data_IF_513191592748
#
_entry.id   IF_513191592748
#
_cell.length_a   1.000
_cell.length_b   1.000
_cell.length_c   1.000
_cell.angle_alpha   90.00
_cell.angle_beta   90.00
_cell.angle_gamma   90.00
#
_symmetry.space_group_name_H-M   'P 1'
#
loop_
_entity.id
_entity.type
_entity.pdbx_description
1 polymer ?
#
# COMPACT_ATOMS: atom_id res chain seq x y z
N UNK A 1 75.66 9.62 33.54
CA UNK A 1 74.49 8.47 32.59
C UNK A 1 74.47 9.22 31.03
N UNK A 2 74.79 8.76 30.30
CA UNK A 2 74.41 9.29 28.72
C UNK A 2 72.74 9.00 28.94
N UNK A 3 72.15 10.08 28.25
CA UNK A 3 70.55 9.84 27.59
C UNK A 3 70.66 10.83 26.02
N UNK A 4 70.34 9.99 24.87
CA UNK A 4 70.42 10.36 23.97
C UNK A 4 68.59 11.35 23.38
N UNK A 5 69.24 12.04 22.40
CA UNK A 5 68.23 12.89 21.32
C UNK A 5 67.87 11.95 20.79
N UNK A 6 66.13 12.51 20.64
CA UNK A 6 65.63 12.02 20.18
C UNK A 6 64.57 13.22 18.85
N UNK A 7 64.92 13.83 17.95
CA UNK A 7 64.20 14.57 17.49
C UNK A 7 62.62 13.95 16.62
N UNK A 8 62.26 14.87 17.61
CA UNK A 8 60.57 13.53 16.66
C UNK A 8 60.01 15.33 15.47
N UNK A 9 60.15 14.76 14.56
CA UNK A 9 59.71 15.70 13.45
C UNK A 9 58.20 15.60 13.10
N UNK A 10 57.70 17.10 12.90
CA UNK A 10 56.77 17.53 12.91
C UNK A 10 56.24 16.89 11.48
N UNK A 11 55.00 16.20 11.20
CA UNK A 11 54.62 15.72 10.72
C UNK A 11 53.48 17.21 9.86
N UNK A 12 53.58 18.27 9.06
CA UNK A 12 52.51 19.03 8.85
C UNK A 12 51.52 17.92 7.37
N UNK A 13 50.21 18.43 8.07
CA UNK A 13 49.21 18.05 7.00
C UNK A 13 48.51 19.03 6.64
N UNK A 14 48.77 19.10 5.78
CA UNK A 14 48.21 20.64 4.99
C UNK A 14 46.78 20.03 4.02
N UNK A 15 45.72 20.44 5.21
CA UNK A 15 44.38 20.43 5.19
C UNK A 15 44.33 21.48 3.92
N UNK A 16 44.13 20.76 2.40
CA UNK A 16 43.30 21.43 1.58
C UNK A 16 41.73 21.65 1.38
N UNK A 17 41.34 22.42 2.07
CA UNK A 17 39.80 22.84 1.81
C UNK A 17 39.53 23.00 0.46
N UNK A 18 39.14 22.06 -0.66
CA UNK A 18 38.30 21.98 -1.73
C UNK A 18 36.97 23.38 -1.34
N UNK A 19 36.77 24.55 -1.52
CA UNK A 19 35.30 24.54 -1.64
C UNK A 19 34.87 24.87 -2.48
N UNK A 20 33.91 23.88 -3.01
CA UNK A 20 33.32 23.81 -3.95
C UNK A 20 31.79 24.86 -3.62
N UNK A 21 32.22 25.38 -4.62
CA UNK A 21 30.67 26.85 -4.81
C UNK A 21 29.40 26.01 -4.71
N UNK A 22 28.78 26.05 -3.95
CA UNK A 22 26.87 25.47 -4.28
C UNK A 22 26.39 26.83 -4.96
N UNK A 23 26.34 26.19 -6.10
CA UNK A 23 25.97 27.23 -7.35
C UNK A 23 24.34 26.98 -7.09
N UNK A 24 23.88 28.19 -6.16
CA UNK A 24 22.44 28.21 -6.12
C UNK A 24 21.71 28.20 -7.15
N UNK A 25 20.58 27.62 -7.10
CA UNK A 25 19.55 27.58 -8.04
C UNK A 25 19.11 29.00 -8.24
N UNK A 26 18.73 29.33 -9.68
CA UNK A 26 18.17 30.77 -10.04
C UNK A 26 17.11 30.82 -9.50
N UNK A 27 16.44 32.02 -9.04
CA UNK A 27 15.24 31.86 -8.22
C UNK A 27 13.78 31.28 -9.67
N UNK A 28 13.19 29.84 -8.90
CA UNK A 28 11.96 29.51 -10.15
C UNK A 28 10.97 30.54 -9.63
N UNK A 29 10.33 31.35 -11.10
CA UNK A 29 9.03 31.82 -11.23
C UNK A 29 8.24 30.92 -11.32
N UNK A 30 7.25 31.06 -11.28
CA UNK A 30 6.15 30.35 -11.91
C UNK A 30 6.39 30.04 -13.26
N UNK A 31 6.20 31.35 -14.01
CA UNK A 31 6.41 31.52 -15.81
C UNK A 31 7.64 30.44 -15.79
N UNK A 32 8.72 30.36 -15.14
CA UNK A 32 10.01 29.72 -15.46
C UNK A 32 9.65 27.87 -15.26
N UNK A 33 8.79 27.73 -14.38
CA UNK A 33 8.51 26.31 -14.40
C UNK A 33 7.44 25.79 -15.07
N UNK A 34 6.77 26.58 -15.84
CA UNK A 34 5.54 26.74 -16.73
C UNK A 34 6.13 25.93 -18.08
N UNK A 35 7.41 26.60 -18.30
CA UNK A 35 8.08 26.95 -19.61
C UNK A 35 8.87 25.92 -19.66
N UNK A 36 9.34 25.74 -18.26
CA UNK A 36 10.14 24.05 -18.63
C UNK A 36 9.39 22.88 -18.14
N UNK A 37 8.10 22.73 -18.17
CA UNK A 37 7.15 21.66 -17.92
C UNK A 37 6.35 21.95 -19.23
N UNK A 38 6.21 22.86 -20.00
CA UNK A 38 6.23 23.06 -21.56
C UNK A 38 6.92 22.65 -22.59
N UNK A 39 7.99 22.25 -22.17
CA UNK A 39 9.35 21.80 -23.32
C UNK A 39 9.78 20.41 -22.83
N UNK A 40 9.45 19.92 -21.60
CA UNK A 40 9.70 18.57 -21.36
C UNK A 40 8.52 17.59 -20.88
N UNK A 41 7.65 18.34 -21.56
CA UNK A 41 6.01 17.72 -21.51
C UNK A 41 5.48 16.11 -22.66
N UNK A 42 6.73 16.42 -23.79
CA UNK A 42 7.15 15.68 -24.16
C UNK A 42 7.42 13.77 -23.67
N UNK A 43 8.54 14.18 -22.67
CA UNK A 43 9.08 13.09 -22.25
C UNK A 43 7.93 11.67 -21.33
N UNK A 44 7.09 12.59 -20.64
CA UNK A 44 5.55 12.39 -19.71
C UNK A 44 4.46 11.82 -20.89
N UNK A 45 4.60 11.89 -21.97
CA UNK A 45 3.19 11.48 -23.20
C UNK A 45 2.47 10.62 -23.25
N UNK A 46 3.16 9.48 -22.59
CA UNK A 46 2.32 8.28 -22.32
C UNK A 46 2.20 7.65 -21.10
N UNK A 47 0.99 7.21 -20.30
CA UNK A 47 1.00 6.17 -19.36
C UNK A 47 2.39 5.37 -18.85
N UNK A 48 3.13 4.76 -19.95
CA UNK A 48 4.06 4.27 -19.71
C UNK A 48 5.48 5.22 -19.28
N UNK A 49 5.21 6.39 -20.19
CA UNK A 49 6.29 7.17 -19.69
C UNK A 49 6.38 7.66 -18.20
N UNK A 50 5.33 7.72 -18.00
CA UNK A 50 4.97 8.20 -16.78
C UNK A 50 5.04 7.46 -15.47
N UNK A 51 4.87 5.97 -15.93
CA UNK A 51 5.24 4.95 -15.30
C UNK A 51 6.60 4.61 -15.08
N UNK A 52 7.18 4.80 -15.36
CA UNK A 52 9.06 4.30 -16.03
C UNK A 52 10.40 5.91 -15.23
N UNK A 53 9.54 6.79 -15.48
CA UNK A 53 10.35 8.00 -15.53
C UNK A 53 9.67 8.41 -13.67
N UNK A 54 8.39 8.26 -13.31
CA UNK A 54 7.93 9.03 -12.09
C UNK A 54 8.06 7.95 -10.98
N UNK A 55 7.36 7.00 -11.70
CA UNK A 55 6.54 5.76 -10.30
C UNK A 55 7.84 4.52 -10.62
N UNK A 56 8.43 4.29 -11.62
CA UNK A 56 9.18 3.02 -11.31
C UNK A 56 10.63 3.67 -10.50
N UNK A 57 11.31 4.83 -10.50
CA UNK A 57 12.81 4.69 -9.78
C UNK A 57 11.88 5.40 -8.28
N UNK A 58 10.54 6.18 -7.59
CA UNK A 58 10.08 5.79 -6.47
C UNK A 58 9.92 4.72 -5.96
N UNK A 59 9.78 3.47 -6.61
CA UNK A 59 9.23 2.27 -6.27
C UNK A 59 10.04 1.23 -6.25
N UNK A 60 11.41 1.69 -6.88
CA UNK A 60 12.75 0.71 -6.74
C UNK A 60 14.12 1.05 -6.39
N UNK A 61 14.63 0.27 -5.63
CA UNK A 61 16.08 0.50 -5.31
C UNK A 61 17.34 0.31 -6.18
N UNK A 62 16.68 -0.28 -7.63
CA UNK A 62 17.78 -0.08 -8.34
C UNK A 62 17.34 0.99 -9.42
N UNK A 63 16.35 1.78 -9.60
CA UNK A 63 16.01 2.83 -10.64
C UNK A 63 16.45 4.45 -10.29
N UNK A 64 16.76 4.90 -11.11
CA UNK A 64 17.00 6.53 -10.58
C UNK A 64 16.41 7.65 -11.34
N UNK A 65 15.92 8.51 -10.53
CA UNK A 65 15.37 9.38 -11.39
C UNK A 65 16.41 10.23 -12.01
N UNK A 66 15.46 10.47 -13.36
CA UNK A 66 16.98 11.51 -14.09
C UNK A 66 15.68 12.51 -14.40
N UNK A 67 16.30 14.13 -14.01
CA UNK A 67 16.22 15.23 -14.00
C UNK A 67 15.59 15.43 -15.71
N UNK A 68 14.79 16.42 -15.93
CA UNK A 68 13.91 15.86 -17.36
C UNK A 68 14.77 16.73 -17.95
N UNK A 69 15.52 17.91 -17.81
CA UNK A 69 16.75 18.07 -18.63
C UNK A 69 18.07 17.15 -18.94
N UNK A 70 18.19 16.03 -18.37
CA UNK A 70 18.85 14.48 -18.51
C UNK A 70 20.48 15.36 -17.57
N UNK A 71 20.81 16.67 -16.68
CA UNK A 71 21.63 16.94 -16.54
C UNK A 71 22.10 16.30 -15.48
N UNK A 72 21.01 15.66 -14.04
CA UNK A 72 21.76 14.78 -13.28
C UNK A 72 20.52 13.22 -13.50
N UNK A 73 20.97 12.53 -12.51
CA UNK A 73 20.47 11.38 -12.25
C UNK A 73 20.54 11.15 -10.42
N UNK A 74 19.59 10.94 -9.85
CA UNK A 74 19.46 10.85 -8.21
C UNK A 74 18.81 9.49 -7.77
N UNK A 75 19.16 8.92 -6.66
CA UNK A 75 18.25 7.97 -5.77
C UNK A 75 17.44 8.22 -5.14
N UNK A 76 15.80 8.80 -5.17
CA UNK A 76 15.02 9.03 -4.27
C UNK A 76 14.02 7.86 -4.10
N UNK A 77 13.97 6.27 -3.06
CA UNK A 77 13.08 5.21 -2.87
C UNK A 77 11.88 5.94 -2.10
N UNK A 78 10.93 5.69 -2.38
CA UNK A 78 9.56 5.70 -1.44
C UNK A 78 9.27 4.14 -1.19
N UNK A 79 9.90 3.38 -1.30
CA UNK A 79 9.82 2.21 -0.83
C UNK A 79 10.61 2.10 0.04
N UNK A 80 10.54 1.92 1.54
CA UNK A 80 10.98 1.60 2.50
C UNK A 80 11.16 0.01 2.25
N UNK A 81 11.86 -0.86 2.22
CA UNK A 81 12.21 -2.35 1.85
C UNK A 81 11.69 -2.79 3.46
N UNK A 82 10.30 -3.14 3.20
CA UNK A 82 9.84 -3.65 4.65
C UNK A 82 10.30 -5.19 4.60
N UNK A 83 11.11 -5.84 5.20
CA UNK A 83 11.62 -7.37 5.14
C UNK A 83 10.45 -7.93 5.61
N UNK A 84 9.50 -6.99 6.50
CA UNK A 84 7.94 -7.96 6.59
C UNK A 84 7.11 -7.52 6.14
N UNK A 85 6.28 -8.61 5.85
CA UNK A 85 4.91 -7.85 5.82
C UNK A 85 3.79 -7.42 6.69
N UNK A 86 3.31 -6.26 5.99
CA UNK A 86 2.17 -5.33 6.46
C UNK A 86 0.85 -6.36 6.94
N UNK A 87 0.92 -7.16 5.46
CA UNK A 87 -0.71 -7.80 6.17
C UNK A 87 -0.59 -9.16 5.12
N UNK A 88 -0.61 -10.20 6.12
CA UNK A 88 -0.77 -11.66 4.96
C UNK A 88 -2.60 -12.01 5.25
N UNK A 89 -2.88 -12.43 3.67
CA UNK A 89 -4.66 -13.14 2.94
C UNK A 89 -4.04 -14.47 3.53
N UNK A 90 -5.04 -15.19 4.07
CA UNK A 90 -4.51 -16.96 3.59
C UNK A 90 -6.12 -17.18 3.29
N UNK A 91 -6.22 -17.47 1.96
CA UNK A 91 -7.94 -18.26 1.80
C UNK A 91 -7.65 -19.30 1.83
N UNK A 92 -9.63 -20.06 2.53
CA UNK A 92 -9.59 -21.79 2.30
C UNK A 92 -11.18 -21.67 1.70
N UNK A 93 -10.41 -22.94 0.56
CA UNK A 93 -11.97 -23.09 0.13
C UNK A 93 -13.73 -23.27 1.37
N UNK A 94 -14.41 -23.21 0.70
CA UNK A 94 -15.47 -23.42 1.35
C UNK A 94 -16.72 -24.45 0.70
N UNK A 95 -16.21 -25.89 0.66
CA UNK A 95 -16.17 -27.22 0.29
C UNK A 95 -15.80 -26.65 -1.32
N UNK A 96 -16.50 -27.27 -2.49
CA UNK A 96 -16.29 -27.14 -3.62
C UNK A 96 -15.93 -25.41 -4.61
N UNK A 97 -14.88 -25.17 -4.97
CA UNK A 97 -14.73 -23.88 -5.63
C UNK A 97 -15.51 -23.80 -6.79
N UNK A 98 -15.99 -24.87 -7.96
CA UNK A 98 -16.57 -24.86 -8.76
C UNK A 98 -18.34 -24.78 -8.28
N UNK A 99 -18.80 -25.87 -7.53
CA UNK A 99 -20.29 -25.34 -7.72
C UNK A 99 -20.43 -24.49 -6.16
N UNK A 100 -19.39 -23.58 -5.13
CA UNK A 100 -19.93 -23.28 -4.39
C UNK A 100 -19.36 -22.07 -4.29
N UNK A 101 -17.78 -22.22 -4.51
CA UNK A 101 -16.96 -20.74 -5.10
C UNK A 101 -16.39 -19.09 -3.77
N UNK A 102 -16.96 -20.28 -2.82
CA UNK A 102 -16.70 -18.81 -1.11
C UNK A 102 -16.06 -19.46 -0.80
N UNK A 103 -15.26 -18.81 -0.17
CA UNK A 103 -14.01 -18.62 0.52
C UNK A 103 -13.91 -18.18 2.39
N UNK A 104 -13.46 -18.54 3.27
CA UNK A 104 -13.04 -18.46 4.29
C UNK A 104 -11.74 -17.89 4.22
N UNK A 105 -11.26 -16.61 4.91
CA UNK A 105 -10.25 -15.91 5.28
C UNK A 105 -10.13 -15.19 6.57
N UNK A 106 -8.81 -16.01 6.19
CA UNK A 106 -7.93 -15.79 8.22
C UNK A 106 -6.87 -14.03 7.49
N UNK A 107 -6.73 -13.09 7.72
CA UNK A 107 -6.26 -12.02 7.74
C UNK A 107 -5.53 -11.30 8.81
N UNK A 108 -4.29 -11.63 8.58
CA UNK A 108 -3.14 -11.48 9.68
C UNK A 108 -2.25 -9.90 9.31
N UNK A 109 -2.72 -8.59 10.23
CA UNK A 109 -1.75 -7.28 10.04
C UNK A 109 -0.71 -7.22 11.25
N UNK A 110 -0.12 -6.17 10.73
CA UNK A 110 0.89 -6.03 11.76
C UNK A 110 0.27 -4.30 12.36
N UNK A 111 0.08 -4.27 13.95
CA UNK A 111 -1.45 -3.38 14.11
C UNK A 111 0.22 -2.14 14.77
N UNK A 112 0.97 -2.29 14.54
CA UNK A 112 1.99 -1.46 14.65
C UNK A 112 2.84 -0.81 14.34
N UNK A 113 3.46 -1.99 12.71
CA UNK A 113 4.37 -1.51 11.85
C UNK A 113 5.64 -1.96 12.40
N UNK A 114 5.91 -2.93 13.37
CA UNK A 114 7.22 -3.11 14.11
C UNK A 114 7.64 -4.72 13.41
N UNK A 115 6.99 -4.86 11.92
CA UNK A 115 7.29 -6.23 11.55
C UNK A 115 6.81 -7.33 11.79
N UNK A 116 6.23 -7.49 12.90
CA UNK A 116 5.39 -8.46 13.40
C UNK A 116 4.11 -8.34 12.98
N UNK A 117 3.04 -9.54 12.90
CA UNK A 117 1.66 -9.68 12.97
C UNK A 117 1.14 -10.42 14.13
N UNK A 118 0.36 -8.78 14.27
CA UNK A 118 -0.66 -9.62 15.91
C UNK A 118 -1.97 -9.22 15.94
N UNK A 119 -2.23 -8.23 14.41
CA UNK A 119 -4.00 -8.54 14.25
C UNK A 119 -4.14 -9.35 13.88
N UNK A 120 -5.30 -10.14 14.01
CA UNK A 120 -6.17 -11.46 13.45
C UNK A 120 -7.08 -10.94 13.11
N UNK A 121 -7.63 -11.23 11.95
CA UNK A 121 -9.50 -11.40 11.42
C UNK A 121 -9.58 -12.68 10.91
N UNK A 122 -10.58 -13.14 10.95
CA UNK A 122 -10.91 -14.44 10.62
C UNK A 122 -12.70 -13.75 9.98
N UNK A 123 -13.22 -14.12 8.57
CA UNK A 123 -14.18 -14.42 8.18
C UNK A 123 -14.65 -15.32 7.32
N UNK A 124 -15.83 -16.04 7.35
CA UNK A 124 -16.19 -17.05 6.83
C UNK A 124 -17.01 -17.00 5.79
N UNK A 125 -17.24 -17.98 4.73
CA UNK A 125 -18.16 -17.85 3.91
C UNK A 125 -18.57 -16.57 2.79
N UNK A 126 -17.22 -16.44 2.37
CA UNK A 126 -17.02 -14.96 2.08
C UNK A 126 -17.76 -14.99 -0.17
N UNK A 127 -18.27 -14.69 -0.37
CA UNK A 127 -18.93 -15.01 -1.81
C UNK A 127 -18.63 -13.88 -3.00
N UNK A 128 -18.22 -12.45 -2.07
CA UNK A 128 -17.93 -11.60 -2.77
C UNK A 128 -16.88 -10.42 -2.28
N UNK A 129 -15.99 -9.65 -2.97
CA UNK A 129 -14.90 -8.47 -2.27
C UNK A 129 -15.84 -7.06 -3.04
N UNK A 130 -15.16 -6.42 -1.56
CA UNK A 130 -15.87 -4.87 -2.16
C UNK A 130 -14.26 -4.23 -1.24
N UNK A 131 -14.21 -2.79 -2.15
CA UNK A 131 -12.82 -1.98 -1.37
C UNK A 131 -13.01 -1.86 -0.19
N UNK A 132 -14.01 -1.83 0.86
CA UNK A 132 -14.02 -1.74 2.14
C UNK A 132 -14.89 -2.25 2.95
N UNK A 133 -14.85 -3.55 2.44
CA UNK A 133 -15.45 -5.10 2.82
C UNK A 133 -15.83 -5.86 2.44
N UNK A 134 -16.83 -6.82 2.80
CA UNK A 134 -17.17 -8.13 1.92
C UNK A 134 -18.72 -8.52 1.94
N UNK A 135 -18.92 -9.49 1.45
CA UNK A 135 -20.11 -9.64 0.85
C UNK A 135 -19.78 -11.37 1.23
N UNK A 136 -20.71 -12.10 2.39
CA UNK A 136 -20.71 -12.92 2.74
C UNK A 136 -22.09 -13.67 3.30
N UNK A 137 -22.44 -14.98 3.46
CA UNK A 137 -23.23 -15.81 4.21
C UNK A 137 -24.18 -16.16 3.08
N UNK A 138 -23.90 -15.84 1.73
CA UNK A 138 -25.51 -15.80 0.99
C UNK A 138 -26.02 -17.09 1.20
N UNK A 139 -27.23 -17.07 1.10
CA UNK A 139 -28.02 -18.50 1.11
C UNK A 139 -29.22 -18.53 0.07
N UNK A 140 -28.97 -19.83 -0.19
CA UNK A 140 -28.31 -20.92 -0.02
C UNK A 140 -26.65 -20.77 -0.60
N UNK A 141 -25.94 -21.15 0.26
CA UNK A 141 -24.14 -21.50 -0.39
C UNK A 141 -24.08 -21.27 -2.06
N UNK A 142 -23.33 -20.51 -2.77
CA UNK A 142 -22.98 -20.71 -3.77
C UNK A 142 -23.90 -19.75 -4.53
N UNK A 143 -25.18 -19.33 -4.06
CA UNK A 143 -26.24 -18.10 -4.52
C UNK A 143 -25.75 -16.63 -4.63
N UNK A 144 -26.33 -15.76 -5.13
CA UNK A 144 -26.40 -14.34 -4.78
C UNK A 144 -27.41 -13.60 -3.60
N UNK A 145 -28.26 -15.32 -3.33
CA UNK A 145 -29.18 -14.67 -2.48
C UNK A 145 -28.99 -14.33 -0.97
N UNK A 146 -29.58 -13.63 -0.69
CA UNK A 146 -30.07 -13.29 1.18
C UNK A 146 -28.54 -13.04 1.44
N UNK A 147 -27.57 -12.24 1.19
CA UNK A 147 -26.30 -12.17 1.70
C UNK A 147 -26.16 -10.72 2.14
N UNK A 148 -24.77 -11.09 3.27
CA UNK A 148 -24.99 -10.32 4.31
C UNK A 148 -23.46 -9.34 3.84
N UNK A 149 -23.67 -7.98 3.62
CA UNK A 149 -22.60 -6.80 3.45
C UNK A 149 -21.75 -6.38 4.69
N UNK A 150 -20.87 -6.51 4.76
CA UNK A 150 -20.18 -6.41 5.89
C UNK A 150 -18.61 -5.80 6.02
N UNK A 151 -18.71 -4.41 6.48
CA UNK A 151 -17.76 -3.30 6.06
C UNK A 151 -16.24 -3.54 6.87
N UNK A 152 -14.91 -3.35 6.25
CA UNK A 152 -13.60 -3.17 7.65
C UNK A 152 -13.93 -1.91 8.19
N UNK A 153 -13.66 -2.10 9.85
CA UNK A 153 -14.18 -1.23 10.99
C UNK A 153 -13.04 -1.37 11.91
N UNK A 154 -12.40 -0.26 12.52
CA UNK A 154 -11.76 -0.15 13.82
C UNK A 154 -12.72 -0.01 14.76
N UNK A 155 -12.52 -0.55 15.81
CA UNK A 155 -12.97 -1.03 17.04
C UNK A 155 -12.00 -1.02 18.18
N UNK A 156 -12.09 -0.61 19.16
CA UNK A 156 -10.80 -0.23 19.96
C UNK A 156 -9.19 -0.99 19.28
N UNK A 157 -8.60 -0.01 18.34
CA UNK A 157 -7.61 -0.46 18.17
C UNK A 157 -7.28 -1.52 16.99
N UNK A 158 -8.24 -2.59 17.15
CA UNK A 158 -8.76 -4.13 16.32
C UNK A 158 -9.22 -3.47 15.17
N UNK A 159 -8.77 -4.00 14.15
CA UNK A 159 -10.03 -4.00 12.95
C UNK A 159 -10.62 -5.09 12.68
N UNK A 160 -12.07 -4.99 12.78
CA UNK A 160 -13.41 -5.79 12.91
C UNK A 160 -14.35 -5.68 11.71
N UNK A 161 -15.20 -6.31 11.41
CA UNK A 161 -15.86 -6.69 10.26
C UNK A 161 -17.29 -5.64 10.94
N UNK A 162 -18.03 -5.09 10.12
CA UNK A 162 -19.13 -4.32 10.74
C UNK A 162 -20.22 -5.03 10.01
N UNK A 163 -21.09 -5.20 10.15
CA UNK A 163 -22.39 -5.87 9.14
C UNK A 163 -23.42 -5.17 9.32
N UNK A 164 -23.54 -4.00 10.28
CA UNK A 164 -24.45 -3.33 10.93
C UNK A 164 -24.60 -1.89 10.82
N UNK A 165 -24.61 -0.53 10.45
CA UNK A 165 -24.77 0.35 11.02
C UNK A 165 -25.08 0.97 12.59
N UNK A 166 -24.70 1.54 13.19
CA UNK A 166 -25.01 1.85 14.52
C UNK A 166 -26.15 3.27 14.56
N UNK A 167 -27.36 3.17 14.70
CA UNK A 167 -28.32 3.66 14.32
C UNK A 167 -28.29 4.85 16.07
N UNK A 168 -29.22 5.52 16.18
CA UNK A 168 -29.66 6.24 17.29
C UNK A 168 -30.20 5.14 18.32
N UNK A 169 -30.17 5.46 19.86
CA UNK A 169 -30.59 4.43 20.57
C UNK A 169 -30.13 2.82 20.62
N UNK A 170 -29.15 2.65 19.79
CA UNK A 170 -28.93 1.08 19.97
C UNK A 170 -29.50 0.15 18.85
N UNK A 171 -30.12 0.99 18.19
CA UNK A 171 -31.18 0.42 16.71
C UNK A 171 -30.11 0.30 15.73
N UNK A 172 -29.83 -1.37 15.31
CA UNK A 172 -28.57 -1.67 14.71
C UNK A 172 -29.45 -1.90 13.10
N UNK A 173 -29.31 -1.07 12.26
CA UNK A 173 -29.08 -1.43 10.51
C UNK A 173 -28.93 -2.37 9.57
N UNK A 174 -28.96 -3.21 8.51
CA UNK A 174 -27.78 -3.92 7.82
C UNK A 174 -27.29 -3.22 7.22
N UNK A 175 -25.93 -3.45 7.09
CA UNK A 175 -25.46 -2.89 5.46
C UNK A 175 -25.78 -3.72 4.19
N UNK A 176 -26.54 -2.57 3.92
CA UNK A 176 -26.84 -2.64 1.96
C UNK A 176 -25.77 -2.31 1.22
N UNK A 177 -25.79 -2.78 -0.47
CA UNK A 177 -25.32 -2.40 -1.63
C UNK A 177 -24.49 -1.13 -1.23
N UNK A 178 -25.57 -0.33 -0.70
CA UNK A 178 -25.28 1.19 -1.06
C UNK A 178 -23.94 1.47 0.17
N UNK A 179 -24.28 0.85 0.95
CA UNK A 179 -22.38 0.90 2.32
C UNK A 179 -21.63 0.73 1.39
N UNK A 180 -21.16 0.35 0.42
CA UNK A 180 -19.94 -0.58 0.03
C UNK A 180 -19.48 0.41 -1.09
N UNK A 181 -18.20 -0.23 -1.32
CA UNK A 181 -17.68 0.53 -2.63
C UNK A 181 -17.20 -0.56 -3.62
N UNK A 182 -17.11 -0.55 -4.90
CA UNK A 182 -15.97 -1.34 -5.78
C UNK A 182 -16.87 -2.51 -6.06
N UNK A 183 -17.72 -3.12 -5.65
CA UNK A 183 -17.79 -4.70 -5.19
C UNK A 183 -18.00 -5.56 -6.73
N UNK A 184 -17.53 -6.58 -6.34
CA UNK A 184 -17.90 -7.79 -7.31
C UNK A 184 -18.15 -9.40 -6.60
N UNK A 185 -18.65 -10.06 -6.98
CA UNK A 185 -18.89 -11.52 -6.66
C UNK A 185 -17.73 -12.51 -7.11
N UNK A 186 -17.48 -13.77 -6.72
CA UNK A 186 -16.91 -14.88 -7.21
C UNK A 186 -17.40 -15.95 -6.49
N UNK A 187 -18.20 -15.95 -6.16
CA UNK A 187 -19.00 -17.44 -6.10
C UNK A 187 -19.31 -18.07 -7.39
N UNK A 188 -20.28 -19.12 -7.27
CA UNK A 188 -21.06 -20.39 -8.28
C UNK A 188 -21.89 -19.44 -8.85
N UNK A 189 -22.60 -18.74 -8.19
CA UNK A 189 -23.83 -17.51 -8.87
C UNK A 189 -23.22 -17.07 -10.46
N UNK A 190 -22.01 -16.21 -10.08
CA UNK A 190 -21.47 -15.46 -11.12
C UNK A 190 -20.32 -16.06 -11.79
N UNK A 191 -20.58 -17.54 -11.97
CA UNK A 191 -19.68 -18.62 -13.22
C UNK A 191 -18.26 -19.04 -11.79
N UNK A 192 -18.02 -18.86 -10.88
CA UNK A 192 -17.08 -19.57 -10.10
C UNK A 192 -15.88 -18.72 -10.46
N UNK A 193 -15.88 -17.60 -10.79
CA UNK A 193 -14.56 -17.10 -11.33
C UNK A 193 -13.07 -17.02 -9.87
N UNK A 194 -13.25 -17.33 -8.71
CA UNK A 194 -12.47 -17.35 -7.52
C UNK A 194 -11.22 -17.66 -8.00
N UNK A 195 -11.06 -19.20 -8.72
CA UNK A 195 -9.75 -18.86 -9.24
C UNK A 195 -8.87 -18.44 -9.96
N UNK A 196 -9.64 -17.95 -11.19
CA UNK A 196 -8.80 -16.95 -11.89
C UNK A 196 -8.59 -14.97 -11.07
N UNK A 197 -9.74 -15.10 -10.26
CA UNK A 197 -9.35 -14.05 -9.50
C UNK A 197 -9.07 -13.85 -7.81
N UNK A 198 -8.43 -15.07 -8.20
CA UNK A 198 -7.89 -15.23 -6.29
C UNK A 198 -6.74 -13.95 -5.75
N UNK A 199 -5.91 -13.54 -6.90
CA UNK A 199 -5.28 -12.71 -6.35
C UNK A 199 -6.01 -10.96 -6.24
N UNK A 200 -7.14 -11.05 -6.79
CA UNK A 200 -7.69 -10.00 -6.64
C UNK A 200 -8.56 -10.32 -5.48
N UNK A 201 -9.13 -11.01 -5.74
CA UNK A 201 -9.76 -11.12 -3.75
C UNK A 201 -9.18 -10.98 -2.58
N UNK A 202 -8.05 -11.56 -2.91
CA UNK A 202 -6.54 -11.56 -1.33
C UNK A 202 -6.09 -9.99 -1.75
N UNK A 203 -6.11 -8.94 -2.73
CA UNK A 203 -5.74 -7.77 -3.12
C UNK A 203 -6.76 -6.95 -2.32
N UNK A 204 -7.77 -7.32 -2.30
CA UNK A 204 -9.23 -6.00 -1.91
C UNK A 204 -9.10 -6.34 -0.64
N UNK A 205 -9.12 -7.84 -0.08
CA UNK A 205 -8.93 -7.74 1.07
C UNK A 205 -7.75 -7.39 1.92
N UNK A 206 -6.84 -7.41 1.30
CA UNK A 206 -5.56 -6.85 1.92
C UNK A 206 -5.72 -5.39 1.57
N UNK A 207 -6.09 -4.91 0.73
CA UNK A 207 -6.35 -3.13 0.06
C UNK A 207 -7.41 -2.72 1.26
N UNK A 208 -8.35 -3.28 1.97
CA UNK A 208 -9.46 -2.79 2.64
C UNK A 208 -8.51 -2.68 4.10
N UNK A 209 -8.24 -3.98 4.29
CA UNK A 209 -7.22 -3.48 6.05
C UNK A 209 -6.26 -2.52 6.03
N UNK A 210 -5.49 -2.36 4.50
CA UNK A 210 -4.40 -1.32 4.90
C UNK A 210 -5.15 0.30 4.97
N UNK A 211 -6.19 0.51 4.35
CA UNK A 211 -6.75 1.43 4.77
C UNK A 211 -7.87 1.61 5.52
N UNK A 212 -7.80 0.96 6.82
CA UNK A 212 -8.24 0.50 8.61
C UNK A 212 -6.92 1.49 8.73
N UNK A 213 -6.08 0.71 8.51
CA UNK A 213 -4.66 0.39 9.24
C UNK A 213 -3.91 2.51 9.10
N UNK A 214 -4.43 2.81 7.64
CA UNK A 214 -3.68 4.49 7.73
C UNK A 214 -4.13 5.17 8.91
N UNK A 215 -5.64 5.09 8.91
CA UNK A 215 -6.37 5.91 10.42
C UNK A 215 -5.74 5.95 11.51
N UNK A 216 -4.73 4.29 11.92
CA UNK A 216 -4.14 4.35 13.20
C UNK A 216 -2.42 4.90 12.60
N UNK A 217 -2.03 5.06 11.46
CA UNK A 217 -0.94 5.51 10.96
C UNK A 217 -0.70 6.19 10.01
N UNK A 218 -0.36 7.50 10.22
CA UNK A 218 -0.33 8.36 9.65
C UNK A 218 0.27 8.30 8.06
N UNK A 219 1.50 7.78 8.82
CA UNK A 219 2.74 7.33 7.53
C UNK A 219 2.47 6.38 6.88
N UNK A 220 1.74 6.00 6.43
CA UNK A 220 0.62 4.91 5.72
C UNK A 220 0.27 5.67 4.54
N UNK A 221 -0.22 6.73 5.02
CA UNK A 221 -0.98 7.92 3.84
C UNK A 221 -0.07 8.46 2.85
N UNK A 222 0.09 8.23 1.77
CA UNK A 222 0.75 9.04 0.66
C UNK A 222 -0.47 10.21 0.39
N UNK A 223 0.06 11.71 1.31
CA UNK A 223 -0.60 12.60 0.92
C UNK A 223 -0.22 13.49 -0.10
#
# INVERSE_FOLDING_TARGET
MKFHWRLGGIVFVAIVVISFPARASPPATQDSALEFAKDHKSTLKSPGAINDRLFQPALSTEREFETFDGSARFRANLMCSSEAPVVRVTAYPVGSLTAIGELNLRIEYDRDLDGRLEGVLTVNNVAGMCGNGIIRDCSPSGSWLNCRYCRWSLEGGAIREQCDYGGAEGSQAPIGPQGMRGCFCFNASCGAPVMSMLETVLSFAAGGIIDQLRALHPALAIN
#
